data_IF_105314664322
#
_entry.id   IF_105314664322
#
_cell.length_a   1.000
_cell.length_b   1.000
_cell.length_c   1.000
_cell.angle_alpha   90.00
_cell.angle_beta   90.00
_cell.angle_gamma   90.00
#
_symmetry.space_group_name_H-M   'P 1'
#
loop_
_entity.id
_entity.type
_entity.pdbx_description
1 polymer ?
#
# COMPACT_ATOMS: atom_id res chain seq x y z
N UNK A 1 -45.67 9.56 61.86
CA UNK A 1 -45.70 10.73 60.90
C UNK A 1 -44.47 11.21 60.09
N UNK A 2 -45.40 11.31 59.05
CA UNK A 2 -44.99 12.46 58.20
C UNK A 2 -43.55 12.07 57.21
N UNK A 3 -43.02 12.00 56.04
CA UNK A 3 -43.08 12.32 55.04
C UNK A 3 -41.89 13.79 54.79
N UNK A 4 -40.99 14.16 54.33
CA UNK A 4 -40.38 13.83 52.56
C UNK A 4 -39.22 13.78 52.62
N UNK A 5 -38.54 13.66 51.65
CA UNK A 5 -37.60 14.09 50.47
C UNK A 5 -37.25 13.14 49.37
N UNK A 6 -37.59 12.96 48.03
CA UNK A 6 -36.61 12.77 47.04
C UNK A 6 -37.41 13.23 45.83
N UNK A 7 -36.37 14.08 44.77
CA UNK A 7 -35.47 13.09 44.08
C UNK A 7 -34.65 14.17 43.36
N UNK A 8 -33.00 13.09 42.51
CA UNK A 8 -33.07 13.61 41.58
C UNK A 8 -31.96 12.49 41.28
N UNK A 9 -31.84 11.81 40.12
CA UNK A 9 -32.07 11.81 38.61
C UNK A 9 -30.67 12.51 38.04
N UNK A 10 -29.50 11.60 37.77
CA UNK A 10 -28.37 11.34 37.19
C UNK A 10 -28.53 10.12 36.80
N UNK A 11 -29.26 9.34 36.30
CA UNK A 11 -28.59 8.66 35.14
C UNK A 11 -28.21 9.29 33.80
N UNK A 12 -26.70 9.08 33.37
CA UNK A 12 -26.63 9.81 31.92
C UNK A 12 -27.10 8.64 30.64
N UNK A 13 -27.28 9.49 29.38
CA UNK A 13 -28.51 8.78 29.15
C UNK A 13 -27.06 8.33 27.70
N UNK A 14 -25.56 6.91 28.46
CA UNK A 14 -24.59 7.45 27.60
C UNK A 14 -25.00 6.33 26.22
N UNK A 15 -26.17 6.15 25.67
CA UNK A 15 -26.64 5.62 24.37
C UNK A 15 -26.13 6.71 23.02
N UNK A 16 -25.89 6.11 22.47
CA UNK A 16 -26.05 6.79 20.99
C UNK A 16 -24.96 7.83 20.74
N UNK A 17 -23.35 6.86 20.69
CA UNK A 17 -22.26 7.05 19.78
C UNK A 17 -21.59 6.27 19.31
N UNK A 18 -21.63 4.57 20.00
CA UNK A 18 -20.78 3.60 19.80
C UNK A 18 -21.49 2.50 18.95
N UNK A 19 -22.12 3.03 18.10
CA UNK A 19 -23.26 2.09 16.94
C UNK A 19 -22.12 1.54 15.77
N UNK A 20 -21.67 2.48 15.55
CA UNK A 20 -21.11 1.98 13.83
C UNK A 20 -19.79 1.10 14.69
N UNK A 21 -18.98 1.17 15.20
CA UNK A 21 -17.84 0.52 16.12
C UNK A 21 -18.25 -0.71 15.77
N UNK A 22 -19.54 -1.19 16.93
CA UNK A 22 -20.08 -2.37 17.42
C UNK A 22 -20.70 -3.25 16.02
N UNK A 23 -21.01 -2.27 14.96
CA UNK A 23 -21.24 -2.94 13.70
C UNK A 23 -20.50 -3.37 13.11
N UNK A 24 -19.19 -2.70 13.02
CA UNK A 24 -18.00 -3.63 12.36
C UNK A 24 -17.45 -4.53 13.02
N UNK A 25 -17.44 -4.38 14.54
CA UNK A 25 -16.77 -5.12 15.41
C UNK A 25 -17.30 -6.99 15.27
N UNK A 26 -18.80 -6.76 15.55
CA UNK A 26 -19.15 -7.68 14.76
C UNK A 26 -19.53 -8.26 13.62
N UNK A 27 -19.36 -7.43 12.31
CA UNK A 27 -19.35 -7.94 11.24
C UNK A 27 -17.96 -8.74 10.97
N UNK A 28 -17.02 -8.47 11.75
CA UNK A 28 -15.73 -9.04 11.67
C UNK A 28 -15.35 -10.51 12.56
N UNK A 29 -15.86 -10.13 13.83
CA UNK A 29 -16.60 -11.78 14.38
C UNK A 29 -17.44 -12.62 13.88
N UNK A 30 -18.18 -12.45 12.99
CA UNK A 30 -19.12 -13.33 12.25
C UNK A 30 -18.44 -13.98 11.05
N UNK A 31 -17.18 -12.52 10.37
CA UNK A 31 -16.35 -13.03 8.78
C UNK A 31 -15.64 -13.95 9.27
N UNK A 32 -14.64 -13.92 10.75
CA UNK A 32 -13.81 -14.67 11.10
C UNK A 32 -14.07 -16.05 11.82
N UNK A 33 -15.06 -16.55 11.82
CA UNK A 33 -15.65 -17.98 12.39
C UNK A 33 -16.19 -18.30 10.60
N UNK A 34 -16.84 -17.59 9.78
CA UNK A 34 -16.56 -18.38 8.75
C UNK A 34 -15.37 -18.65 7.86
N UNK A 35 -14.60 -17.83 8.06
CA UNK A 35 -13.24 -18.40 7.67
C UNK A 35 -12.44 -19.66 8.30
N UNK A 36 -12.86 -19.84 9.74
CA UNK A 36 -12.53 -21.09 10.32
C UNK A 36 -12.92 -22.00 10.13
N UNK A 37 -14.25 -21.94 9.81
CA UNK A 37 -15.47 -23.23 9.50
C UNK A 37 -14.53 -23.72 8.08
N UNK A 38 -14.37 -22.59 7.22
CA UNK A 38 -13.63 -22.83 5.92
C UNK A 38 -12.87 -23.55 5.76
N UNK A 39 -11.41 -22.99 7.19
CA UNK A 39 -10.72 -23.81 7.22
C UNK A 39 -10.41 -25.17 7.89
N UNK A 40 -11.45 -25.48 8.96
CA UNK A 40 -11.85 -26.68 9.09
C UNK A 40 -12.02 -27.77 8.46
N UNK A 41 -12.89 -27.43 7.32
CA UNK A 41 -13.52 -28.16 6.20
C UNK A 41 -12.14 -28.08 5.09
N UNK A 42 -11.60 -27.35 5.35
CA UNK A 42 -10.42 -27.77 4.85
C UNK A 42 -8.77 -28.30 5.24
N UNK A 43 -9.20 -29.13 6.53
CA UNK A 43 -8.26 -29.51 7.39
C UNK A 43 -7.40 -28.93 7.81
N UNK A 44 -7.39 -27.65 8.02
CA UNK A 44 -6.22 -26.67 8.74
C UNK A 44 -6.87 -25.82 9.98
N UNK A 45 -6.26 -26.24 10.92
CA UNK A 45 -6.37 -25.55 12.27
C UNK A 45 -6.36 -23.77 11.93
N UNK A 46 -6.67 -22.95 12.99
CA UNK A 46 -6.69 -21.05 12.52
C UNK A 46 -5.81 -21.26 14.06
N UNK A 47 -4.62 -21.32 13.75
CA UNK A 47 -3.74 -20.77 14.87
C UNK A 47 -3.05 -19.45 15.01
N UNK A 48 -3.11 -18.61 13.70
CA UNK A 48 -3.19 -17.06 13.89
C UNK A 48 -4.29 -15.88 14.60
N UNK A 49 -3.65 -15.43 15.07
CA UNK A 49 -4.66 -14.50 15.92
C UNK A 49 -5.03 -13.24 15.13
N UNK A 50 -6.30 -13.23 14.51
CA UNK A 50 -6.73 -12.15 13.70
C UNK A 50 -6.85 -10.72 14.41
N UNK A 51 -6.02 -10.08 14.77
CA UNK A 51 -6.63 -8.85 15.43
C UNK A 51 -6.57 -7.49 14.99
N UNK A 52 -6.17 -7.68 13.38
CA UNK A 52 -5.92 -6.21 12.61
C UNK A 52 -7.66 -6.11 12.09
N UNK A 53 -8.50 -5.04 12.41
CA UNK A 53 -9.88 -4.12 11.70
C UNK A 53 -9.58 -3.69 10.93
N UNK A 54 -10.51 -3.99 9.27
CA UNK A 54 -10.77 -3.10 8.51
C UNK A 54 -9.74 -1.87 8.09
N UNK A 55 -10.23 -1.26 8.88
CA UNK A 55 -9.39 0.31 8.82
C UNK A 55 -8.13 0.50 8.85
N UNK A 56 -7.57 -0.74 10.06
CA UNK A 56 -6.01 -0.78 10.51
C UNK A 56 -5.46 -1.52 9.21
N UNK A 57 -5.94 -2.90 8.61
CA UNK A 57 -5.63 -3.02 7.28
C UNK A 57 -5.67 -2.69 6.17
N UNK A 58 -6.66 -1.42 5.97
CA UNK A 58 -6.66 -0.49 4.60
C UNK A 58 -5.36 0.70 4.57
N UNK A 59 -4.99 1.30 6.70
CA UNK A 59 -4.19 2.32 6.92
C UNK A 59 -2.35 1.43 6.34
N UNK A 60 -2.57 0.42 7.05
CA UNK A 60 -1.63 -0.43 6.72
C UNK A 60 -1.02 -0.65 5.14
N UNK A 61 -2.55 -1.02 4.23
CA UNK A 61 -2.25 -1.41 2.83
C UNK A 61 -1.13 0.13 2.36
N UNK A 62 -2.26 1.28 2.68
CA UNK A 62 -1.69 2.23 1.94
C UNK A 62 -0.06 2.97 1.95
N UNK A 63 0.18 2.72 3.55
CA UNK A 63 1.60 2.91 4.24
C UNK A 63 2.89 2.21 2.82
N UNK A 64 2.10 0.57 2.87
CA UNK A 64 3.44 -0.41 2.20
C UNK A 64 3.89 -0.02 1.28
N UNK A 65 2.53 0.11 0.34
CA UNK A 65 2.18 0.87 -1.06
C UNK A 65 3.28 2.26 -1.52
N UNK A 66 3.37 2.84 -0.46
CA UNK A 66 4.34 3.95 -0.40
C UNK A 66 4.08 5.00 -1.66
N UNK A 67 3.01 5.06 -2.14
CA UNK A 67 2.48 6.02 -3.79
C UNK A 67 3.49 7.12 -3.92
N UNK A 68 3.49 7.93 -3.23
CA UNK A 68 3.85 8.95 -3.60
C UNK A 68 5.72 9.18 -3.67
N UNK A 69 6.29 8.57 -3.56
CA UNK A 69 7.68 7.66 -3.39
C UNK A 69 7.95 7.29 -5.20
N UNK A 70 7.00 6.22 -5.31
CA UNK A 70 6.93 5.63 -6.46
C UNK A 70 6.75 6.47 -7.63
N UNK A 71 5.36 7.47 -7.40
CA UNK A 71 5.08 8.04 -8.60
C UNK A 71 5.94 9.25 -8.66
N UNK A 72 6.65 10.02 -7.89
CA UNK A 72 7.74 11.05 -7.79
C UNK A 72 9.55 10.63 -8.77
N UNK A 73 9.05 9.24 -9.24
CA UNK A 73 10.32 9.14 -10.15
C UNK A 73 9.79 8.41 -11.14
N UNK A 74 8.36 8.28 -11.47
CA UNK A 74 7.75 7.57 -12.74
C UNK A 74 6.84 9.17 -13.19
N UNK A 75 6.92 9.84 -12.92
CA UNK A 75 6.44 11.39 -13.45
C UNK A 75 7.32 11.85 -14.14
N UNK A 76 8.44 11.82 -14.53
CA UNK A 76 8.96 12.50 -15.46
C UNK A 76 9.07 11.63 -16.51
N UNK A 77 8.86 10.26 -16.81
CA UNK A 77 8.56 9.37 -17.81
C UNK A 77 7.25 9.73 -18.53
N UNK A 78 6.27 9.42 -17.56
CA UNK A 78 4.95 9.96 -18.22
C UNK A 78 4.99 11.72 -18.80
N UNK A 79 5.39 12.33 -18.33
CA UNK A 79 5.73 13.77 -18.60
C UNK A 79 6.55 14.44 -19.85
N UNK A 80 7.56 13.37 -20.06
CA UNK A 80 8.18 13.32 -21.48
C UNK A 80 7.82 12.86 -22.72
N UNK A 81 6.74 11.48 -22.39
CA UNK A 81 6.78 10.63 -23.15
C UNK A 81 5.27 10.33 -23.91
N UNK A 82 4.55 11.23 -23.24
CA UNK A 82 3.35 11.67 -23.41
C UNK A 82 2.44 12.63 -22.73
N UNK A 83 3.11 13.48 -22.06
CA UNK A 83 2.28 14.40 -21.37
C UNK A 83 1.72 14.85 -20.08
N UNK A 84 0.31 15.76 -20.24
CA UNK A 84 -0.12 15.56 -18.89
C UNK A 84 -1.70 14.46 -19.35
N UNK A 85 -1.95 14.43 -20.16
CA UNK A 85 -3.34 13.80 -20.95
C UNK A 85 -2.89 12.08 -20.50
N UNK A 86 -1.55 11.79 -21.03
CA UNK A 86 -1.48 10.08 -20.45
C UNK A 86 -1.15 9.65 -18.93
N UNK A 87 -1.17 10.78 -18.54
CA UNK A 87 -0.88 10.45 -17.05
C UNK A 87 -2.33 10.23 -16.34
N UNK A 88 -2.97 11.14 -16.50
CA UNK A 88 -4.40 11.45 -16.69
C UNK A 88 -5.15 10.31 -17.05
N UNK A 89 -5.42 10.20 -18.52
CA UNK A 89 -6.15 8.80 -18.37
C UNK A 89 -5.31 7.21 -18.56
N UNK A 90 -4.51 7.60 -18.19
CA UNK A 90 -3.80 5.91 -18.13
C UNK A 90 -3.87 5.50 -16.70
N UNK A 91 -4.03 6.31 -15.38
CA UNK A 91 -4.66 6.41 -14.19
C UNK A 91 -5.74 5.82 -14.29
N UNK A 92 -6.53 6.78 -15.01
CA UNK A 92 -7.70 6.50 -14.54
C UNK A 92 -8.07 4.68 -15.12
N UNK A 93 -7.53 4.31 -16.47
CA UNK A 93 -7.79 2.85 -16.76
C UNK A 93 -7.03 1.73 -16.33
N UNK A 94 -5.60 2.43 -15.69
CA UNK A 94 -5.43 1.60 -14.39
C UNK A 94 -5.91 1.33 -13.30
N UNK A 95 -6.23 1.88 -13.11
CA UNK A 95 -7.33 2.01 -11.67
C UNK A 95 -8.65 1.24 -11.74
N UNK A 96 -9.13 1.30 -12.64
CA UNK A 96 -10.57 0.29 -13.47
C UNK A 96 -10.16 -1.14 -13.64
N UNK A 97 -8.68 -1.70 -13.99
CA UNK A 97 -7.98 -2.64 -14.21
C UNK A 97 -7.89 -3.12 -13.11
N UNK A 98 -6.95 -2.56 -11.92
CA UNK A 98 -6.67 -2.66 -10.74
C UNK A 98 -7.92 -3.10 -10.18
N UNK A 99 -9.11 -3.13 -10.21
CA UNK A 99 -10.19 -2.51 -9.00
C UNK A 99 -10.50 -4.25 -9.89
N UNK A 100 -10.88 -4.51 -10.81
CA UNK A 100 -11.23 -5.83 -11.38
C UNK A 100 -10.51 -7.09 -10.59
N UNK A 101 -8.82 -6.47 -10.87
CA UNK A 101 -8.01 -7.70 -10.60
C UNK A 101 -8.07 -7.91 -9.43
N UNK A 102 -8.22 -6.75 -7.97
CA UNK A 102 -8.34 -6.85 -6.74
C UNK A 102 -10.13 -7.60 -6.55
N UNK A 103 -10.56 -6.93 -7.14
CA UNK A 103 -12.15 -7.96 -6.94
C UNK A 103 -12.01 -9.60 -7.21
N UNK A 104 -11.56 -9.69 -8.29
CA UNK A 104 -11.14 -11.35 -8.42
C UNK A 104 -10.26 -11.88 -7.39
N UNK A 105 -9.78 -11.38 -7.15
CA UNK A 105 -8.69 -11.98 -6.18
C UNK A 105 -9.17 -12.09 -4.97
N UNK A 106 -10.19 -10.97 -4.55
CA UNK A 106 -11.01 -11.32 -2.85
C UNK A 106 -11.94 -12.38 -3.23
N UNK A 107 -12.56 -12.92 -3.95
CA UNK A 107 -13.55 -13.80 -4.46
C UNK A 107 -12.72 -14.97 -4.10
N UNK A 108 -11.45 -14.97 -4.53
CA UNK A 108 -10.62 -16.01 -3.86
C UNK A 108 -9.99 -16.01 -2.73
N UNK A 109 -9.88 -14.98 -2.27
CA UNK A 109 -9.42 -14.89 -0.46
C UNK A 109 -10.61 -15.38 0.36
N UNK A 110 -11.75 -15.06 -0.45
CA UNK A 110 -12.88 -15.14 0.76
C UNK A 110 -13.53 -16.72 0.26
N UNK A 111 -12.76 -17.63 -0.67
CA UNK A 111 -13.60 -18.84 -0.67
C UNK A 111 -12.18 -19.67 -0.10
N UNK A 112 -10.65 -19.24 0.15
CA UNK A 112 -10.06 -20.06 0.19
C UNK A 112 -8.73 -19.42 1.20
N UNK A 113 -9.27 -18.83 2.94
CA UNK A 113 -8.64 -17.94 3.58
C UNK A 113 -7.81 -18.69 4.49
N UNK A 114 -6.55 -18.86 3.74
CA UNK A 114 -5.39 -20.16 3.67
C UNK A 114 -3.99 -18.96 3.93
N UNK A 115 -3.32 -19.80 5.02
CA UNK A 115 -1.95 -19.13 4.81
C UNK A 115 -0.97 -19.39 4.02
N UNK A 116 -1.25 -20.12 2.98
CA UNK A 116 -0.36 -20.51 1.32
C UNK A 116 -0.42 -19.50 0.30
N UNK A 117 -1.68 -18.41 0.42
CA UNK A 117 -1.55 -17.58 -0.70
C UNK A 117 -1.79 -17.77 -1.62
N UNK A 118 -1.14 -17.06 -2.70
CA UNK A 118 -1.11 -17.06 -4.35
C UNK A 118 -0.93 -18.64 -5.02
N UNK A 119 0.15 -19.23 -4.60
CA UNK A 119 0.48 -20.11 -4.69
C UNK A 119 0.21 -21.44 -4.47
N UNK A 120 -0.79 -21.63 -3.10
CA UNK A 120 -1.62 -22.47 -2.72
C UNK A 120 -3.03 -22.17 -3.44
N UNK A 121 -3.44 -21.01 -3.61
CA UNK A 121 -4.80 -20.65 -4.35
C UNK A 121 -4.45 -21.22 -5.70
N UNK A 122 -3.55 -21.11 -6.65
CA UNK A 122 -2.93 -21.54 -8.17
C UNK A 122 -2.69 -23.02 -8.25
N UNK A 123 -2.60 -23.86 -6.87
CA UNK A 123 -2.65 -25.20 -6.96
C UNK A 123 -4.13 -25.56 -6.87
N UNK A 124 -4.93 -24.67 -5.82
CA UNK A 124 -6.37 -25.68 -5.42
C UNK A 124 -7.29 -25.00 -6.79
N UNK A 125 -7.26 -24.03 -7.64
CA UNK A 125 -7.80 -23.60 -8.79
C UNK A 125 -6.82 -24.64 -10.04
N UNK A 126 -6.50 -25.21 -9.78
CA UNK A 126 -5.66 -26.17 -11.01
C UNK A 126 -6.01 -27.23 -11.10
N UNK A 127 -6.36 -28.22 -11.44
CA UNK A 127 -6.55 -29.79 -12.38
C UNK A 127 -4.88 -30.24 -11.53
N UNK A 128 -6.05 -31.36 -10.75
CA UNK A 128 -5.02 -32.34 -10.10
C UNK A 128 -3.43 -32.86 -10.60
N UNK A 129 -3.01 -32.75 -11.83
CA UNK A 129 -1.89 -33.22 -12.37
C UNK A 129 -1.44 -31.93 -12.80
N UNK A 130 -1.72 -31.20 -12.73
CA UNK A 130 -1.36 -29.67 -13.14
C UNK A 130 -0.77 -29.20 -11.46
N UNK A 131 -1.70 -29.10 -10.63
CA UNK A 131 -1.38 -28.45 -9.30
C UNK A 131 0.11 -28.11 -8.74
N UNK A 132 0.82 -29.25 -8.85
CA UNK A 132 2.15 -28.77 -8.62
C UNK A 132 2.64 -28.23 -9.43
N UNK A 133 2.50 -28.05 -10.72
CA UNK A 133 3.47 -27.15 -11.65
C UNK A 133 3.20 -25.95 -11.78
N UNK A 134 1.37 -25.49 -11.68
CA UNK A 134 0.93 -24.16 -11.40
C UNK A 134 1.42 -23.73 -9.75
N UNK A 135 1.40 -24.46 -8.95
CA UNK A 135 1.92 -23.85 -7.75
C UNK A 135 3.70 -23.47 -7.56
N UNK A 136 4.55 -24.19 -8.06
CA UNK A 136 5.44 -23.94 -8.72
C UNK A 136 6.24 -23.17 -9.45
N UNK A 137 5.15 -22.51 -10.30
CA UNK A 137 5.43 -21.33 -11.38
C UNK A 137 4.96 -19.87 -10.45
N UNK A 138 4.14 -20.19 -9.89
CA UNK A 138 3.29 -19.08 -9.16
C UNK A 138 4.50 -18.77 -7.80
N UNK A 139 5.12 -19.32 -7.19
CA UNK A 139 5.93 -19.51 -6.73
C UNK A 139 7.14 -18.44 -6.91
N UNK A 140 7.71 -19.56 -8.00
CA UNK A 140 9.25 -18.61 -8.75
C UNK A 140 8.80 -17.33 -9.19
N UNK A 141 7.35 -16.95 -9.42
CA UNK A 141 7.35 -15.62 -9.91
C UNK A 141 7.32 -14.67 -8.85
N UNK A 142 6.71 -14.98 -7.81
CA UNK A 142 6.49 -14.49 -6.42
C UNK A 142 7.59 -14.13 -5.82
N UNK A 143 8.78 -15.19 -5.73
CA UNK A 143 9.70 -14.49 -5.49
C UNK A 143 10.60 -13.93 -5.93
N UNK A 144 10.84 -14.48 -7.88
CA UNK A 144 11.50 -12.96 -8.66
C UNK A 144 10.89 -11.38 -8.78
N UNK A 145 9.31 -11.65 -8.47
CA UNK A 145 8.78 -10.66 -8.16
C UNK A 145 9.19 -9.67 -6.92
N UNK A 146 9.02 -10.26 -5.70
CA UNK A 146 9.74 -9.85 -4.65
C UNK A 146 11.27 -9.11 -4.32
N UNK A 147 12.08 -9.67 -5.67
CA UNK A 147 13.28 -9.52 -5.58
C UNK A 147 13.16 -8.03 -6.77
N UNK A 148 12.95 -8.24 -7.83
CA UNK A 148 12.91 -7.34 -9.04
C UNK A 148 12.59 -6.02 -8.14
N UNK A 149 11.06 -5.79 -7.30
CA UNK A 149 10.80 -5.04 -6.31
C UNK A 149 11.40 -4.13 -5.48
N UNK A 150 11.92 -4.65 -4.90
CA UNK A 150 12.77 -4.73 -3.85
C UNK A 150 14.78 -3.85 -4.34
N UNK A 151 14.81 -4.53 -5.53
CA UNK A 151 15.80 -4.02 -6.26
C UNK A 151 15.31 -2.51 -6.99
N UNK A 152 14.04 -2.28 -7.44
CA UNK A 152 13.24 -1.27 -7.67
C UNK A 152 13.43 -0.48 -6.73
N UNK A 153 12.60 -0.50 -5.63
CA UNK A 153 12.91 0.35 -4.29
C UNK A 153 13.96 0.74 -3.89
N UNK A 154 14.88 -0.13 -4.32
CA UNK A 154 16.25 0.46 -3.33
C UNK A 154 16.94 1.48 -4.63
N UNK A 155 16.94 1.26 -6.22
CA UNK A 155 17.63 2.02 -6.61
C UNK A 155 16.82 3.33 -6.78
N UNK A 156 15.83 3.41 -6.80
CA UNK A 156 14.85 4.93 -6.95
C UNK A 156 14.76 5.30 -5.56
N UNK A 157 15.38 4.79 -4.46
CA UNK A 157 15.62 5.46 -3.22
C UNK A 157 16.53 6.16 -2.97
N UNK A 158 17.59 5.37 -4.04
CA UNK A 158 18.77 5.88 -4.16
C UNK A 158 19.14 7.24 -5.07
N UNK A 159 18.07 6.72 -6.13
CA UNK A 159 18.35 8.44 -7.21
C UNK A 159 17.63 9.35 -6.28
N UNK A 160 16.44 9.31 -5.22
CA UNK A 160 15.78 10.36 -4.75
C UNK A 160 16.83 11.07 -3.78
N UNK A 161 17.74 10.01 -3.52
CA UNK A 161 19.03 10.77 -2.33
C UNK A 161 19.93 11.70 -2.95
N UNK A 162 20.41 11.01 -4.15
CA UNK A 162 21.68 11.70 -4.78
C UNK A 162 20.87 13.18 -5.49
N UNK A 163 19.24 12.71 -6.37
CA UNK A 163 18.61 14.24 -6.22
C UNK A 163 18.26 15.42 -5.33
N UNK A 164 18.51 15.13 -3.81
CA UNK A 164 18.23 15.90 -2.51
C UNK A 164 19.98 16.46 -2.63
N UNK A 165 20.63 16.03 -2.69
CA UNK A 165 22.18 16.06 -2.86
C UNK A 165 22.32 16.79 -4.00
N UNK A 166 22.11 17.31 -5.19
CA UNK A 166 21.99 17.58 -6.09
C UNK A 166 21.24 19.08 -6.32
N UNK A 167 19.92 19.08 -5.31
CA UNK A 167 19.02 20.61 -4.69
C UNK A 167 20.14 21.21 -4.12
N UNK A 168 21.23 20.73 -3.41
CA UNK A 168 22.06 21.55 -2.73
C UNK A 168 23.44 21.88 -3.04
N UNK A 169 23.51 21.51 -4.20
CA UNK A 169 24.65 21.93 -4.89
C UNK A 169 24.69 21.98 -6.29
N UNK A 170 24.17 22.71 -6.99
CA UNK A 170 24.12 22.55 -8.85
C UNK A 170 25.08 22.52 -9.57
N UNK A 171 26.16 22.06 -8.98
CA UNK A 171 27.58 21.66 -9.35
C UNK A 171 27.96 20.34 -9.65
N UNK A 172 27.46 19.35 -8.52
CA UNK A 172 27.11 17.74 -8.51
C UNK A 172 25.59 17.22 -9.39
N UNK A 173 26.82 16.80 -10.70
CA UNK A 173 25.83 15.99 -11.64
C UNK A 173 26.36 14.86 -11.22
N UNK A 174 24.94 13.74 -10.54
CA UNK A 174 25.32 12.29 -10.07
C UNK A 174 25.57 11.20 -11.49
N UNK A 175 26.41 11.06 -11.60
CA UNK A 175 27.26 10.18 -12.24
C UNK A 175 26.29 8.48 -11.92
N UNK A 176 26.17 7.77 -13.09
CA UNK A 176 25.92 6.25 -13.02
C UNK A 176 26.21 5.94 -11.73
N UNK A 177 27.77 6.02 -11.41
CA UNK A 177 28.61 4.97 -10.46
C UNK A 177 27.95 5.47 -9.02
N UNK A 178 28.05 6.30 -9.15
CA UNK A 178 27.43 7.27 -7.90
C UNK A 178 25.69 6.49 -7.49
N UNK A 179 25.06 6.29 -8.69
CA UNK A 179 23.29 5.38 -8.53
C UNK A 179 23.47 4.22 -8.08
N UNK A 180 24.99 3.58 -8.29
CA UNK A 180 24.75 2.28 -8.05
C UNK A 180 25.22 2.31 -6.52
N UNK A 181 26.40 3.05 -5.70
CA UNK A 181 26.62 2.75 -4.96
C UNK A 181 25.80 3.43 -4.23
N UNK A 182 25.01 4.02 -4.15
CA UNK A 182 23.90 4.57 -3.22
C UNK A 182 23.25 3.69 -3.07
N UNK A 183 23.03 2.51 -4.48
CA UNK A 183 21.40 1.86 -4.30
C UNK A 183 22.40 0.81 -3.50
N UNK A 184 23.58 0.06 -3.04
CA UNK A 184 24.67 -0.84 -2.63
C UNK A 184 24.40 -0.08 -0.97
N UNK A 185 24.27 0.87 -0.83
CA UNK A 185 24.22 1.85 0.72
C UNK A 185 22.87 1.29 1.27
N UNK A 186 22.04 1.95 0.39
CA UNK A 186 20.69 1.85 0.77
C UNK A 186 20.39 0.17 0.68
N UNK A 187 20.41 -0.58 0.12
CA UNK A 187 20.48 -1.74 0.26
C UNK A 187 21.10 -2.88 1.35
N UNK A 188 22.44 -2.45 1.70
CA UNK A 188 23.03 -2.84 3.58
C UNK A 188 22.50 -1.81 4.13
N UNK A 189 21.88 -1.32 4.34
CA UNK A 189 20.84 -0.30 5.62
C UNK A 189 19.62 -1.54 6.02
N UNK A 190 19.29 -1.44 5.08
CA UNK A 190 17.77 -2.14 4.55
C UNK A 190 18.09 -3.48 5.12
N UNK A 191 19.35 -4.52 4.64
CA UNK A 191 19.58 -5.74 5.35
C UNK A 191 19.96 -5.64 6.82
N UNK A 192 20.49 -4.68 7.37
CA UNK A 192 21.06 -4.21 8.76
C UNK A 192 19.23 -3.88 9.59
N UNK A 193 18.76 -3.36 9.06
CA UNK A 193 17.85 -3.31 9.89
C UNK A 193 17.04 -4.31 9.89
N UNK A 194 16.45 -5.20 9.25
CA UNK A 194 16.69 -6.61 8.85
C UNK A 194 16.93 -7.44 9.54
N UNK A 195 18.17 -7.64 10.20
CA UNK A 195 19.12 -8.75 10.47
C UNK A 195 18.73 -7.83 12.38
N UNK A 196 18.87 -6.43 12.75
CA UNK A 196 19.08 -6.37 13.67
C UNK A 196 17.85 -5.67 14.78
N UNK A 197 16.77 -5.13 13.41
CA UNK A 197 15.95 -4.12 14.23
C UNK A 197 14.63 -4.72 13.38
N UNK A 198 14.53 -5.95 13.50
CA UNK A 198 13.49 -7.13 13.19
C UNK A 198 12.25 -6.66 14.39
N UNK A 199 12.79 -7.00 15.71
CA UNK A 199 11.72 -6.79 17.38
C UNK A 199 11.25 -5.31 17.22
N UNK A 200 11.86 -4.10 16.28
CA UNK A 200 11.04 -2.77 16.29
C UNK A 200 10.41 -2.62 15.16
N UNK A 201 10.10 -3.71 13.75
CA UNK A 201 9.67 -3.39 12.63
C UNK A 201 8.29 -2.77 12.49
N UNK A 202 7.38 -3.29 13.32
CA UNK A 202 6.07 -2.70 13.64
C UNK A 202 5.92 -1.20 13.85
N UNK A 203 7.18 -1.03 15.06
CA UNK A 203 7.41 0.26 15.17
C UNK A 203 7.66 1.34 14.41
N UNK A 204 8.64 0.60 13.29
CA UNK A 204 9.32 1.00 12.37
C UNK A 204 8.42 1.53 11.03
N UNK A 205 7.41 0.70 11.02
CA UNK A 205 6.26 0.73 9.83
C UNK A 205 5.47 1.57 10.30
N UNK A 206 4.66 1.66 11.56
CA UNK A 206 3.98 2.59 12.37
C UNK A 206 4.51 3.69 11.78
N UNK A 207 5.90 4.27 12.07
CA UNK A 207 6.13 5.59 11.95
C UNK A 207 6.17 5.47 10.19
N UNK A 208 6.59 4.93 9.58
CA UNK A 208 6.55 5.02 7.77
C UNK A 208 5.16 5.53 7.59
N UNK A 209 3.82 4.72 7.81
CA UNK A 209 2.73 5.02 7.77
C UNK A 209 2.39 6.36 8.26
N UNK A 210 2.59 7.28 9.29
CA UNK A 210 2.59 8.68 9.45
C UNK A 210 3.57 9.24 8.82
N UNK A 211 4.50 9.06 8.48
CA UNK A 211 5.69 10.08 7.46
C UNK A 211 5.16 9.75 6.01
N UNK A 212 4.51 8.64 5.48
CA UNK A 212 4.12 8.70 4.14
C UNK A 212 2.48 9.78 4.04
N UNK A 213 2.10 9.49 5.08
CA UNK A 213 0.63 10.52 5.23
C UNK A 213 1.05 12.15 5.37
N UNK A 214 1.97 12.26 6.03
CA UNK A 214 2.57 13.65 5.92
C UNK A 214 3.99 13.95 4.65
N UNK A 215 4.02 13.48 3.80
CA UNK A 215 4.85 13.73 2.70
C UNK A 215 3.45 13.61 1.59
N UNK A 216 1.86 13.14 1.55
CA UNK A 216 1.55 13.49 1.12
C UNK A 216 1.06 14.64 1.07
N UNK A 217 0.45 15.23 2.00
CA UNK A 217 0.23 16.45 2.81
C UNK A 217 1.69 18.02 1.88
N UNK A 218 2.70 17.46 2.11
CA UNK A 218 3.98 18.42 1.85
C UNK A 218 4.27 18.21 0.42
N UNK A 219 4.06 17.43 -0.24
CA UNK A 219 4.47 17.59 -1.05
C UNK A 219 2.98 18.07 -1.91
N UNK A 220 1.51 18.02 -1.93
CA UNK A 220 0.54 18.77 -1.94
C UNK A 220 0.40 20.37 -1.47
N UNK A 221 1.09 20.60 -0.58
CA UNK A 221 1.15 22.11 -0.16
C UNK A 221 2.22 23.06 -1.31
N UNK A 222 3.62 22.17 -1.40
CA UNK A 222 4.63 22.77 -2.27
C UNK A 222 3.91 22.87 -3.22
N UNK A 223 3.57 21.65 -4.17
CA UNK A 223 2.93 22.23 -5.75
C UNK A 223 2.27 23.34 -5.55
N UNK A 224 1.17 23.37 -5.23
CA UNK A 224 -0.08 24.36 -4.70
C UNK A 224 0.80 25.52 -4.39
N UNK A 225 1.57 25.87 -3.79
CA UNK A 225 2.26 26.75 -3.29
C UNK A 225 3.64 27.66 -3.86
N UNK A 226 4.19 26.46 -4.49
CA UNK A 226 5.38 26.76 -5.96
C UNK A 226 4.46 27.03 -7.25
N UNK A 227 3.40 27.37 -7.23
CA UNK A 227 2.29 27.43 -8.52
C UNK A 227 2.29 28.45 -8.78
N UNK A 228 2.99 29.46 -8.60
CA UNK A 228 3.19 30.95 -8.87
C UNK A 228 3.41 31.47 -10.13
N UNK A 229 3.86 31.08 -11.14
CA UNK A 229 3.54 30.88 -12.71
C UNK A 229 2.02 31.03 -12.94
N UNK A 230 1.14 30.75 -12.36
CA UNK A 230 -0.56 30.47 -12.71
C UNK A 230 -0.58 28.68 -12.84
N UNK A 231 -1.54 28.19 -12.63
CA UNK A 231 -2.51 27.30 -13.29
C UNK A 231 -2.09 27.19 -14.75
N UNK A 232 -2.27 25.58 -14.65
CA UNK A 232 -2.70 25.79 -16.36
C UNK A 232 -4.09 24.81 -16.74
N UNK A 233 -4.29 25.06 -17.88
CA UNK A 233 -6.02 25.49 -18.33
C UNK A 233 -6.31 23.75 -18.19
N UNK A 234 -7.64 23.75 -18.07
CA UNK A 234 -8.00 22.37 -18.50
C UNK A 234 -7.92 21.69 -19.35
N UNK A 235 -7.83 22.12 -20.71
CA UNK A 235 -7.99 21.68 -21.75
C UNK A 235 -6.53 21.50 -21.78
N UNK A 236 -5.47 21.93 -21.37
CA UNK A 236 -3.65 21.69 -21.48
C UNK A 236 -3.69 20.73 -20.47
N UNK A 237 -4.58 20.08 -19.65
CA UNK A 237 -4.33 18.68 -18.75
C UNK A 237 -5.31 17.51 -19.64
N UNK A 238 -6.41 18.19 -19.87
CA UNK A 238 -6.93 17.14 -20.76
C UNK A 238 -7.02 16.64 -22.50
N UNK A 239 -6.01 17.38 -23.39
CA UNK A 239 -6.18 17.40 -24.44
C UNK A 239 -4.57 17.86 -25.29
N UNK A 240 -3.62 17.93 -24.39
CA UNK A 240 -2.33 17.87 -24.90
C UNK A 240 -1.49 16.76 -24.12
N UNK A 241 -1.24 15.86 -25.69
CA UNK A 241 -0.32 15.19 -26.02
C UNK A 241 0.85 15.47 -27.20
N UNK A 242 2.15 15.37 -26.06
CA UNK A 242 3.27 15.92 -26.88
C UNK A 242 4.10 14.27 -26.93
N UNK A 243 4.09 14.10 -28.24
CA UNK A 243 4.53 12.87 -28.99
C UNK A 243 6.37 13.15 -29.78
N UNK A 244 6.73 14.39 -29.28
CA UNK A 244 7.74 14.61 -30.43
C UNK A 244 9.03 14.02 -29.63
N UNK A 245 9.28 13.20 -29.00
CA UNK A 245 10.16 12.22 -28.67
C UNK A 245 9.85 10.55 -28.70
N UNK A 246 8.64 9.96 -28.55
CA UNK A 246 8.70 9.22 -28.92
C UNK A 246 8.67 7.87 -30.24
#
# INVERSE_FOLDING_TARGET
MTNTVSPSAIRSSDGENNTPQRTVDQQQEALSENADAQLAAMGYKSELPRSLSFFSVLGLSFAIMAVPFGESTTLTIGLTDGGPVTIFYGWILLTIISVCIAASLAEICSAYPTSGGVYYWSAMLANKRWAPVTSWITGWLGLVGNWTVTTSICFSGGQLILSAIGLWNEAYVPAAWHVVLMYWAVLCVALCVNIWLAKYLDFINTICVYWTAASVLIILITVLTMARGGRRSASYVFTEFDATRA
#
